data_IF_557470537641
#
_entry.id   IF_557470537641
#
_cell.length_a   1.000
_cell.length_b   1.000
_cell.length_c   1.000
_cell.angle_alpha   90.00
_cell.angle_beta   90.00
_cell.angle_gamma   90.00
#
_symmetry.space_group_name_H-M   'P 1'
#
loop_
_entity.id
_entity.type
_entity.pdbx_description
1 polymer ?
#
# COMPACT_ATOMS: atom_id res chain seq x y z
N UNK A 1 0.76 -4.24 -15.51
CA UNK A 1 1.32 -2.94 -16.49
C UNK A 1 1.63 -2.40 -15.49
N UNK A 2 2.50 -1.03 -15.84
CA UNK A 2 3.92 -0.36 -15.08
C UNK A 2 2.48 0.78 -14.42
N UNK A 3 2.89 1.10 -13.37
CA UNK A 3 1.91 2.11 -12.46
C UNK A 3 2.83 3.50 -12.86
N UNK A 4 2.66 4.59 -13.27
CA UNK A 4 3.52 5.71 -13.64
C UNK A 4 3.05 6.80 -11.87
N UNK A 5 4.32 8.18 -12.04
CA UNK A 5 3.61 8.99 -10.82
C UNK A 5 2.61 9.56 -11.14
N UNK A 6 1.48 9.79 -10.01
CA UNK A 6 0.37 10.08 -9.91
C UNK A 6 -1.07 9.84 -10.24
N UNK A 7 -0.76 8.15 -10.52
CA UNK A 7 -1.62 7.33 -10.86
C UNK A 7 -2.69 6.78 -9.43
N UNK A 8 -4.00 7.10 -9.65
CA UNK A 8 -4.54 6.27 -8.38
C UNK A 8 -4.87 4.84 -8.82
N UNK A 9 -4.12 3.77 -7.91
CA UNK A 9 -4.33 2.63 -8.41
C UNK A 9 -5.03 2.19 -6.56
N UNK A 10 -5.76 0.86 -7.18
CA UNK A 10 -5.91 0.28 -6.07
C UNK A 10 -4.59 -1.53 -6.85
N UNK A 11 -4.12 -1.67 -5.66
CA UNK A 11 -3.09 -2.77 -5.56
C UNK A 11 -3.63 -3.71 -4.41
N UNK A 12 -2.88 -5.13 -4.79
CA UNK A 12 -3.42 -6.28 -3.66
C UNK A 12 -1.72 -6.12 -3.29
N UNK A 13 -1.24 -6.77 -1.94
CA UNK A 13 -0.08 -6.24 -1.11
C UNK A 13 -0.29 -7.33 -0.52
N UNK A 14 0.91 -8.08 -0.04
CA UNK A 14 1.43 -9.03 0.74
C UNK A 14 2.32 -9.14 1.46
N UNK A 15 2.17 -9.19 3.09
CA UNK A 15 3.01 -8.55 3.94
C UNK A 15 3.91 -10.27 4.61
N UNK A 16 5.05 -9.32 4.96
CA UNK A 16 6.22 -10.53 5.09
C UNK A 16 6.03 -11.30 6.45
N UNK A 17 5.31 -10.72 7.07
CA UNK A 17 4.80 -10.73 8.47
C UNK A 17 3.49 -10.75 8.74
N UNK A 18 2.86 -11.10 9.65
CA UNK A 18 1.44 -10.58 9.97
C UNK A 18 1.51 -9.42 10.76
N UNK A 19 0.88 -8.01 10.61
CA UNK A 19 0.49 -7.22 11.16
C UNK A 19 -1.25 -6.80 11.21
N UNK A 20 -1.12 -6.55 12.95
CA UNK A 20 -2.55 -5.62 12.98
C UNK A 20 -3.10 -4.76 11.90
N UNK A 21 -4.21 -5.33 11.56
CA UNK A 21 -4.57 -4.02 10.05
C UNK A 21 -6.57 -3.90 10.34
N UNK A 22 -6.50 -2.58 9.82
CA UNK A 22 -8.25 -2.38 10.14
C UNK A 22 -7.95 -1.74 8.47
N UNK A 23 -9.34 -1.84 7.96
CA UNK A 23 -9.73 -0.54 6.81
C UNK A 23 -9.62 0.73 7.18
N UNK A 24 -9.39 1.03 5.75
CA UNK A 24 -9.49 2.53 5.76
C UNK A 24 -7.89 2.89 6.85
N UNK A 25 -7.34 2.44 7.51
CA UNK A 25 -5.94 2.88 7.64
C UNK A 25 -5.25 3.19 7.10
N UNK A 26 -4.41 4.78 7.42
CA UNK A 26 -3.31 4.80 6.03
C UNK A 26 -1.71 4.60 6.14
N UNK A 27 -1.52 4.23 5.21
CA UNK A 27 -0.13 4.03 5.15
C UNK A 27 0.51 4.43 3.46
N UNK A 28 2.03 4.15 4.21
CA UNK A 28 2.77 5.07 3.42
C UNK A 28 3.87 4.17 2.73
N UNK A 29 4.09 3.64 0.96
CA UNK A 29 5.39 3.25 0.58
C UNK A 29 6.69 3.29 0.28
N UNK A 30 8.04 3.06 0.96
CA UNK A 30 8.77 3.91 1.05
C UNK A 30 10.10 2.93 0.21
N UNK A 31 10.90 2.96 -0.64
CA UNK A 31 11.89 2.19 -1.55
C UNK A 31 13.46 3.25 -1.45
N UNK A 32 14.26 2.70 -1.21
CA UNK A 32 15.43 3.28 -1.20
C UNK A 32 15.75 4.87 -0.26
N UNK A 33 15.50 4.52 0.77
CA UNK A 33 14.82 6.14 1.49
C UNK A 33 13.68 7.19 1.07
N UNK A 34 13.12 6.83 0.19
CA UNK A 34 12.14 7.80 -0.75
C UNK A 34 10.80 7.38 -0.07
N UNK A 35 9.51 8.25 -0.41
CA UNK A 35 8.10 7.79 -0.11
C UNK A 35 8.12 7.68 -1.75
N UNK A 36 7.54 6.38 -2.19
CA UNK A 36 7.41 6.32 -3.05
C UNK A 36 5.20 6.10 -4.05
N UNK A 37 4.86 6.43 -2.37
CA UNK A 37 3.41 6.15 -2.66
C UNK A 37 2.60 6.07 -1.49
N UNK A 38 1.54 6.99 -1.27
CA UNK A 38 0.46 6.28 -0.19
C UNK A 38 -0.87 6.54 -0.11
N UNK A 39 -1.53 5.58 0.67
CA UNK A 39 -2.65 4.90 0.69
C UNK A 39 -3.70 4.49 1.81
N UNK A 40 -4.49 4.51 1.35
CA UNK A 40 -5.48 3.53 2.22
C UNK A 40 -5.81 1.94 2.14
N UNK A 41 -5.66 1.35 3.19
CA UNK A 41 -6.63 -0.17 3.33
C UNK A 41 -7.50 -0.17 2.77
N UNK A 42 -8.33 -0.37 1.71
CA UNK A 42 -9.58 -1.31 0.97
C UNK A 42 -10.22 -1.96 1.63
N UNK A 43 -9.42 -3.32 1.85
CA UNK A 43 -10.11 -4.71 2.33
C UNK A 43 -9.00 -5.42 3.10
N UNK A 44 -8.81 -6.21 3.84
CA UNK A 44 -7.63 -6.82 4.41
C UNK A 44 -8.18 -8.44 3.77
N UNK A 45 -7.34 -9.14 2.92
CA UNK A 45 -7.75 -10.55 2.30
C UNK A 45 -6.72 -11.59 3.71
N UNK A 46 -7.55 -12.70 3.49
CA UNK A 46 -7.01 -13.71 4.34
C UNK A 46 -6.44 -14.61 3.74
#
# INVERSE_FOLDING_TARGET
EMVMPGDNVSIEVELITPIAMEKTIRFAIREGGKTVGAGRVANILD
#
